data_IF_860457105590
#
_entry.id   IF_860457105590
#
_cell.length_a   1.000
_cell.length_b   1.000
_cell.length_c   1.000
_cell.angle_alpha   90.00
_cell.angle_beta   90.00
_cell.angle_gamma   90.00
#
_symmetry.space_group_name_H-M   'P 1'
#
loop_
_entity.id
_entity.type
_entity.pdbx_description
1 polymer ?
#
# COMPACT_ATOMS: atom_id res chain seq x y z
N UNK A 1 -20.03 -0.41 -12.74
CA UNK A 1 -19.44 0.39 -11.47
C UNK A 1 -18.60 -0.69 -11.34
N UNK A 2 -17.60 -0.29 -10.74
CA UNK A 2 -15.92 -0.72 -10.83
C UNK A 2 -16.46 -1.07 -9.11
N UNK A 3 -16.22 -1.97 -8.44
CA UNK A 3 -16.25 -2.42 -6.88
C UNK A 3 -14.49 -2.21 -6.38
N UNK A 4 -13.76 -2.65 -6.76
CA UNK A 4 -12.36 -1.97 -6.19
C UNK A 4 -11.48 -1.13 -7.23
N UNK A 5 -10.27 -0.82 -6.35
CA UNK A 5 -9.67 0.05 -6.94
C UNK A 5 -8.58 -0.30 -6.34
N UNK A 6 -7.58 -0.99 -6.76
CA UNK A 6 -5.94 -1.96 -6.16
C UNK A 6 -5.14 -0.42 -6.33
N UNK A 7 -4.59 0.17 -5.86
CA UNK A 7 -3.16 1.15 -6.03
C UNK A 7 -2.24 0.38 -5.48
N UNK A 8 -1.35 0.33 -6.36
CA UNK A 8 0.08 -0.35 -6.51
C UNK A 8 -0.16 -1.56 -7.01
N UNK A 9 -0.31 -1.68 -7.88
CA UNK A 9 -0.15 -3.61 -8.54
C UNK A 9 1.24 -3.81 -8.20
N UNK A 10 1.50 -3.68 -7.68
CA UNK A 10 3.53 -4.95 -7.37
C UNK A 10 3.01 -5.74 -7.00
N UNK A 11 4.12 -6.54 -6.00
CA UNK A 11 4.24 -8.34 -6.17
C UNK A 11 2.24 -8.58 -5.26
N UNK A 12 2.22 -7.80 -3.98
CA UNK A 12 0.65 -8.11 -3.41
C UNK A 12 -0.53 -7.46 -4.47
N UNK A 13 -0.27 -6.50 -4.71
CA UNK A 13 -1.68 -5.98 -5.51
C UNK A 13 -1.96 -6.41 -6.46
N UNK A 14 -0.96 -7.06 -7.46
CA UNK A 14 -0.97 -7.75 -8.59
C UNK A 14 -1.75 -8.86 -8.03
N UNK A 15 -1.18 -9.58 -7.58
CA UNK A 15 -2.04 -11.08 -7.17
C UNK A 15 -3.41 -10.43 -6.66
N UNK A 16 -4.11 -9.46 -5.82
CA UNK A 16 -5.32 -9.11 -5.57
C UNK A 16 -5.62 -8.90 -6.39
N UNK A 17 -5.28 -8.29 -7.57
CA UNK A 17 -5.97 -8.05 -9.15
C UNK A 17 -6.64 -9.40 -9.42
N UNK A 18 -5.37 -10.10 -9.52
CA UNK A 18 -5.48 -11.55 -10.27
C UNK A 18 -6.65 -12.04 -9.96
N UNK A 19 -6.55 -12.58 -8.31
CA UNK A 19 -7.57 -13.26 -7.97
C UNK A 19 -9.27 -12.62 -7.63
N UNK A 20 -9.27 -10.93 -7.73
CA UNK A 20 -10.71 -10.71 -8.03
C UNK A 20 -11.08 -10.51 -9.18
N UNK A 21 -10.66 -10.68 -10.22
CA UNK A 21 -10.79 -10.91 -11.75
C UNK A 21 -11.23 -12.85 -11.87
N UNK A 22 -10.23 -13.45 -11.11
CA UNK A 22 -10.29 -14.97 -11.20
C UNK A 22 -12.21 -15.00 -10.49
N UNK A 23 -12.52 -14.65 -9.43
CA UNK A 23 -13.64 -14.23 -9.10
C UNK A 23 -14.50 -13.29 -9.42
N UNK A 24 -14.43 -12.60 -11.13
CA UNK A 24 -15.17 -12.36 -11.57
C UNK A 24 -15.64 -10.62 -10.67
N UNK A 25 -14.93 -10.42 -9.75
CA UNK A 25 -14.75 -9.07 -9.25
C UNK A 25 -14.38 -8.04 -10.10
N UNK A 26 -15.11 -7.16 -10.50
CA UNK A 26 -14.52 -5.97 -10.96
C UNK A 26 -13.84 -5.09 -10.26
N UNK A 27 -12.33 -5.20 -10.95
CA UNK A 27 -11.78 -4.72 -10.59
C UNK A 27 -10.43 -3.32 -11.34
N UNK A 28 -9.62 -2.45 -10.86
CA UNK A 28 -8.93 -2.09 -11.26
C UNK A 28 -7.45 -1.53 -10.75
N UNK A 29 -6.23 -2.29 -11.53
CA UNK A 29 -5.44 -1.84 -10.66
C UNK A 29 -4.37 -0.54 -11.45
N UNK A 30 -3.67 0.06 -10.75
CA UNK A 30 -3.22 0.92 -10.55
C UNK A 30 -1.74 0.76 -10.49
N UNK A 31 -0.89 1.03 -11.48
CA UNK A 31 0.72 1.50 -10.99
C UNK A 31 1.43 2.59 -11.31
N UNK A 32 2.39 2.94 -10.51
CA UNK A 32 3.71 4.24 -10.86
C UNK A 32 4.33 4.00 -12.15
N UNK A 33 4.74 2.55 -12.54
CA UNK A 33 5.72 2.89 -13.19
C UNK A 33 4.34 2.36 -14.67
N UNK A 34 5.04 2.84 -15.64
CA UNK A 34 4.07 2.42 -17.52
C UNK A 34 3.95 1.19 -17.57
N UNK A 35 4.71 0.18 -17.55
CA UNK A 35 5.33 -0.71 -18.01
C UNK A 35 4.36 -1.78 -18.23
N UNK A 36 2.73 -1.78 -17.83
CA UNK A 36 1.88 -2.84 -17.70
C UNK A 36 0.81 -2.68 -18.86
N UNK A 37 0.41 -2.79 -19.69
CA UNK A 37 -1.07 -2.58 -20.48
C UNK A 37 -2.20 -3.09 -19.60
N UNK A 38 -2.13 -3.41 -18.47
CA UNK A 38 -3.70 -3.71 -18.12
C UNK A 38 -3.68 -2.72 -16.72
N UNK A 39 -2.70 -1.65 -16.28
CA UNK A 39 -2.50 -0.87 -14.90
C UNK A 39 -2.64 0.53 -15.69
N UNK A 40 -3.32 1.38 -14.72
CA UNK A 40 -3.42 2.99 -15.35
C UNK A 40 -2.25 3.44 -14.30
N UNK A 41 -1.32 4.04 -14.68
CA UNK A 41 -0.70 5.07 -14.66
C UNK A 41 -0.92 5.92 -13.68
N UNK A 42 -0.10 5.87 -12.40
CA UNK A 42 -1.02 6.50 -11.13
C UNK A 42 0.02 7.28 -9.58
N UNK A 43 0.02 8.42 -9.58
CA UNK A 43 0.37 8.66 -8.44
C UNK A 43 0.54 9.23 -7.84
N UNK A 44 0.38 8.57 -6.41
CA UNK A 44 -0.20 8.67 -5.11
C UNK A 44 0.53 9.90 -4.26
N UNK A 45 1.14 10.84 -4.70
CA UNK A 45 1.62 11.66 -3.98
C UNK A 45 1.45 12.87 -4.50
N UNK A 46 0.21 13.11 -5.73
CA UNK A 46 -0.64 13.71 -6.47
C UNK A 46 -1.76 13.47 -6.03
N UNK A 47 -2.92 14.40 -5.58
CA UNK A 47 -4.29 14.35 -4.98
C UNK A 47 -4.86 14.72 -6.22
N UNK A 48 -4.48 15.30 -7.58
CA UNK A 48 -5.78 15.24 -8.26
C UNK A 48 -5.71 14.14 -9.25
N UNK A 49 -5.08 13.58 -9.18
CA UNK A 49 -4.39 11.69 -9.83
C UNK A 49 -5.36 11.32 -8.94
N UNK A 50 -5.53 11.01 -7.83
CA UNK A 50 -6.65 10.24 -7.24
C UNK A 50 -8.14 10.56 -7.24
N UNK A 51 -8.16 11.73 -6.84
CA UNK A 51 -9.54 12.63 -7.30
C UNK A 51 -10.19 12.17 -8.76
N UNK A 52 -9.54 12.44 -9.94
CA UNK A 52 -9.44 12.20 -11.41
C UNK A 52 -9.89 10.53 -11.40
N UNK A 53 -9.16 9.83 -10.55
CA UNK A 53 -9.24 8.51 -10.68
C UNK A 53 -10.60 7.95 -10.33
N UNK A 54 -10.37 8.56 -8.91
CA UNK A 54 -12.06 8.29 -7.93
C UNK A 54 -13.20 8.64 -8.80
N UNK A 55 -13.31 9.45 -9.36
CA UNK A 55 -14.56 10.35 -10.22
C UNK A 55 -14.62 9.41 -11.36
N UNK A 56 -13.54 8.88 -12.02
CA UNK A 56 -13.88 8.19 -13.32
C UNK A 56 -14.16 6.92 -13.31
N UNK A 57 -13.69 5.96 -12.11
CA UNK A 57 -14.18 4.42 -11.83
C UNK A 57 -15.22 4.19 -10.52
N UNK A 58 -15.36 5.16 -9.76
CA UNK A 58 -16.34 5.45 -8.72
C UNK A 58 -16.47 3.99 -7.98
N UNK A 59 -14.96 4.38 -7.19
CA UNK A 59 -14.86 2.62 -6.54
C UNK A 59 -15.97 2.52 -5.72
N UNK A 60 -16.02 1.52 -4.48
CA UNK A 60 -16.53 1.23 -3.49
C UNK A 60 -15.27 0.85 -2.40
N UNK A 61 -14.23 0.41 -2.76
CA UNK A 61 -13.52 -0.10 -1.95
C UNK A 61 -12.38 0.11 -2.66
N UNK A 62 -11.08 1.07 -1.84
CA UNK A 62 -9.97 1.17 -2.38
C UNK A 62 -8.90 0.58 -1.62
N UNK A 63 -8.11 -0.42 -1.90
CA UNK A 63 -7.16 -1.53 -1.46
C UNK A 63 -5.71 -0.76 -1.19
N UNK A 64 -5.17 0.27 -0.63
CA UNK A 64 -3.81 1.14 -0.84
C UNK A 64 -2.75 -0.30 -0.80
N UNK A 65 -2.01 -0.51 -1.98
CA UNK A 65 -0.87 -1.28 -1.65
C UNK A 65 0.75 -0.67 -2.05
N UNK A 66 -0.11 0.46 -1.97
CA UNK A 66 1.15 1.47 -2.85
C UNK A 66 2.44 2.15 -1.28
N UNK A 67 3.63 1.11 -1.57
CA UNK A 67 4.37 2.21 -0.70
C UNK A 67 6.27 1.71 -1.81
N UNK A 68 6.88 2.64 -0.87
CA UNK A 68 8.43 2.68 -1.51
C UNK A 68 8.98 1.55 -0.22
N UNK A 69 9.59 0.63 -0.62
CA UNK A 69 9.93 -0.53 0.46
C UNK A 69 11.23 -0.71 0.22
N UNK A 70 12.45 -0.22 -0.10
CA UNK A 70 13.76 -0.24 -0.29
C UNK A 70 14.06 0.65 0.85
N UNK A 71 14.18 -0.04 1.74
CA UNK A 71 14.97 0.15 3.34
C UNK A 71 16.19 1.13 3.09
N UNK A 72 17.29 0.90 2.11
CA UNK A 72 18.29 1.41 2.50
C UNK A 72 18.23 2.83 1.96
N UNK A 73 17.48 2.46 0.40
CA UNK A 73 16.92 4.01 -0.24
C UNK A 73 16.69 5.21 0.84
N UNK A 74 15.74 4.31 1.46
CA UNK A 74 14.88 5.18 2.27
C UNK A 74 15.39 6.09 3.26
N UNK A 75 16.30 5.08 4.26
CA UNK A 75 17.40 5.37 5.28
C UNK A 75 18.54 6.78 4.63
N UNK A 76 18.66 6.98 3.59
CA UNK A 76 19.52 8.02 2.97
C UNK A 76 18.12 9.19 2.22
N UNK A 77 17.15 8.47 1.76
CA UNK A 77 16.37 10.06 1.76
C UNK A 77 14.56 10.03 2.41
N UNK A 78 15.04 10.21 3.40
CA UNK A 78 13.69 10.45 4.57
C UNK A 78 12.33 11.10 3.93
N UNK A 79 12.85 12.32 3.21
CA UNK A 79 11.42 12.95 2.70
C UNK A 79 10.76 11.81 1.29
N UNK A 80 11.66 11.39 0.82
CA UNK A 80 10.98 10.53 -0.13
C UNK A 80 9.98 8.98 0.31
N UNK A 81 10.45 8.89 1.67
CA UNK A 81 9.63 7.68 2.79
C UNK A 81 8.34 8.32 2.93
N UNK A 82 8.30 9.49 3.32
CA UNK A 82 7.52 10.09 3.86
C UNK A 82 6.30 11.12 3.11
N UNK A 83 6.97 11.43 1.82
CA UNK A 83 6.18 11.35 0.82
C UNK A 83 5.26 10.86 0.27
N UNK A 84 6.03 9.37 0.04
CA UNK A 84 5.18 8.10 -0.88
C UNK A 84 4.65 7.75 0.25
N UNK A 85 4.89 7.08 1.84
CA UNK A 85 4.32 5.90 2.51
C UNK A 85 3.29 6.89 3.38
N UNK A 86 3.63 7.95 3.97
CA UNK A 86 2.74 8.88 4.77
C UNK A 86 1.79 9.54 4.13
N UNK A 87 2.30 10.56 3.12
CA UNK A 87 1.56 11.54 2.41
C UNK A 87 0.49 11.36 1.59
N UNK A 88 0.88 9.83 0.67
CA UNK A 88 0.50 9.20 0.10
C UNK A 88 -0.78 8.32 0.42
N UNK A 89 -0.69 7.83 1.50
CA UNK A 89 -1.78 7.35 2.15
C UNK A 89 -2.74 8.60 2.98
N UNK A 90 -2.83 9.25 3.21
CA UNK A 90 -3.36 10.47 3.97
C UNK A 90 -3.96 11.15 2.62
N UNK A 91 -3.34 11.16 1.70
CA UNK A 91 -4.33 12.05 0.40
C UNK A 91 -5.42 10.98 -0.16
N UNK A 92 -5.19 9.61 -0.54
CA UNK A 92 -6.35 8.68 -0.14
C UNK A 92 -7.22 8.69 0.56
N UNK A 93 -6.69 8.58 1.62
CA UNK A 93 -7.86 8.91 3.24
C UNK A 93 -8.54 10.30 2.69
N UNK A 94 -7.93 10.89 2.65
CA UNK A 94 -8.63 12.27 2.50
C UNK A 94 -10.05 12.12 1.14
N UNK A 95 -9.27 11.80 -0.14
CA UNK A 95 -10.33 11.60 -1.07
C UNK A 95 -11.47 10.47 -0.89
N UNK A 96 -11.12 8.83 -0.51
CA UNK A 96 -11.68 8.19 0.25
C UNK A 96 -13.01 8.93 1.62
N UNK A 97 -12.64 9.97 2.24
CA UNK A 97 -13.62 10.48 3.05
C UNK A 97 -14.62 11.33 2.29
N UNK A 98 -14.04 12.36 1.57
CA UNK A 98 -14.59 13.28 0.71
C UNK A 98 -16.17 12.08 -0.31
N UNK A 99 -15.60 11.26 -0.60
CA UNK A 99 -16.31 9.96 -1.31
C UNK A 99 -16.83 9.11 -0.73
N UNK A 100 -17.13 8.95 0.65
CA UNK A 100 -18.15 7.76 1.17
C UNK A 100 -17.26 6.37 0.97
N UNK A 101 -15.40 6.12 0.53
CA UNK A 101 -15.32 5.18 0.36
C UNK A 101 -14.56 4.48 1.06
N UNK A 102 -14.53 3.03 1.37
CA UNK A 102 -13.89 2.21 2.40
C UNK A 102 -12.39 2.25 1.66
N UNK A 103 -11.51 2.11 3.00
CA UNK A 103 -10.35 2.01 2.20
C UNK A 103 -9.54 0.83 3.34
N UNK A 104 -9.20 0.12 2.31
CA UNK A 104 -8.08 -0.87 3.02
C UNK A 104 -6.41 -0.69 2.58
N UNK A 105 -5.78 -0.44 3.83
CA UNK A 105 -4.52 0.13 3.67
C UNK A 105 -3.67 -0.96 4.04
N UNK A 106 -2.56 -1.42 3.63
CA UNK A 106 -1.55 -2.47 3.95
C UNK A 106 -0.41 -2.22 4.22
N UNK A 107 -0.19 -2.15 5.43
CA UNK A 107 0.91 -1.50 6.59
C UNK A 107 2.13 -2.71 6.56
N UNK A 108 2.80 -2.41 7.64
CA UNK A 108 4.03 -3.22 8.34
C UNK A 108 4.24 -3.81 9.67
N UNK A 109 4.35 -4.94 9.55
CA UNK A 109 4.91 -5.23 11.15
C UNK A 109 6.36 -4.71 11.36
N UNK A 110 6.59 -4.40 10.78
CA UNK A 110 8.05 -3.54 11.24
C UNK A 110 7.58 -1.70 11.64
N UNK A 111 6.46 -1.72 12.09
CA UNK A 111 6.56 -0.50 12.48
C UNK A 111 6.51 -1.04 14.45
N UNK A 112 6.75 -2.12 14.65
CA UNK A 112 6.69 -2.40 16.26
C UNK A 112 8.56 -2.86 16.09
N UNK A 113 9.15 -2.75 17.32
CA UNK A 113 10.71 -3.15 17.52
C UNK A 113 11.01 -4.49 17.59
N UNK A 114 10.11 -5.42 17.24
CA UNK A 114 10.33 -6.81 17.42
C UNK A 114 10.65 -7.33 19.25
N UNK A 115 11.01 -6.36 19.98
CA UNK A 115 11.63 -7.32 21.36
C UNK A 115 10.72 -7.75 22.25
N UNK A 116 9.64 -7.45 22.21
CA UNK A 116 8.18 -8.11 23.06
C UNK A 116 7.75 -9.71 22.39
N UNK A 117 7.75 -10.00 20.98
CA UNK A 117 7.06 -10.29 20.60
C UNK A 117 5.60 -10.70 20.38
N UNK A 118 4.96 -11.57 19.95
CA UNK A 118 3.45 -11.84 19.82
C UNK A 118 2.84 -10.41 19.82
N UNK A 119 3.36 -9.22 19.04
CA UNK A 119 2.46 -7.90 18.74
C UNK A 119 1.06 -8.27 18.60
N UNK A 120 0.03 -7.73 19.47
CA UNK A 120 -1.55 -7.23 18.84
C UNK A 120 -1.86 -5.83 18.22
N UNK A 121 -2.81 -5.37 18.03
CA UNK A 121 -3.10 -3.71 17.43
C UNK A 121 -2.51 -2.92 18.42
N UNK A 122 -3.22 -3.02 19.79
CA UNK A 122 -2.86 -1.93 20.87
C UNK A 122 -1.87 -1.91 21.17
N UNK A 123 -0.83 -2.92 20.77
CA UNK A 123 0.56 -2.40 21.28
C UNK A 123 0.94 -1.34 20.61
N UNK A 124 1.89 -0.24 21.48
CA UNK A 124 2.73 0.64 21.12
C UNK A 124 3.47 0.69 19.74
N UNK A 125 3.03 1.42 18.81
CA UNK A 125 4.37 1.29 17.57
C UNK A 125 5.70 1.61 18.13
N UNK A 126 6.44 1.22 17.49
CA UNK A 126 8.14 1.68 18.52
C UNK A 126 9.06 1.65 16.70
N UNK A 127 8.80 2.08 15.98
CA UNK A 127 9.44 1.70 14.37
C UNK A 127 11.25 2.07 14.32
N UNK A 128 12.12 1.04 14.18
CA UNK A 128 13.35 1.17 14.12
C UNK A 128 14.19 1.83 13.12
N UNK A 129 13.36 1.95 11.86
CA UNK A 129 13.61 2.77 10.60
C UNK A 129 12.89 3.54 9.80
N UNK A 130 13.56 4.43 8.88
CA UNK A 130 12.93 5.52 8.05
C UNK A 130 11.22 4.72 7.53
N UNK A 131 11.36 3.73 6.49
CA UNK A 131 10.75 2.64 6.15
C UNK A 131 9.20 2.68 7.16
N UNK A 132 9.91 1.84 8.25
CA UNK A 132 8.89 1.96 9.10
C UNK A 132 8.45 3.12 9.73
N UNK A 133 8.99 4.22 10.23
CA UNK A 133 8.78 5.40 10.87
C UNK A 133 7.33 6.28 9.70
N UNK A 134 8.04 5.71 8.37
CA UNK A 134 6.95 6.79 7.51
C UNK A 134 5.85 5.74 7.27
N UNK A 135 5.62 4.09 7.30
CA UNK A 135 4.19 3.88 7.20
C UNK A 135 4.00 3.67 8.93
N UNK A 136 4.08 3.97 10.11
CA UNK A 136 3.85 4.22 11.07
C UNK A 136 2.90 5.70 11.09
N UNK A 137 3.48 6.71 10.51
CA UNK A 137 2.87 8.16 10.32
C UNK A 137 1.68 7.98 9.08
N UNK A 138 1.90 7.17 8.32
CA UNK A 138 1.03 6.53 7.02
C UNK A 138 -0.73 6.16 8.05
N UNK A 139 -0.57 5.23 8.80
CA UNK A 139 -1.75 4.88 9.85
C UNK A 139 -2.05 5.92 10.44
N UNK A 140 -1.24 6.71 11.18
CA UNK A 140 -1.73 7.87 11.86
C UNK A 140 -2.28 8.92 11.01
N UNK A 141 -2.34 8.97 9.91
CA UNK A 141 -3.01 9.69 9.22
C UNK A 141 -3.94 9.55 8.57
N UNK A 142 -3.84 7.90 8.13
CA UNK A 142 -5.05 7.87 8.03
C UNK A 142 -6.47 7.63 8.79
N UNK A 143 -6.26 7.13 10.08
CA UNK A 143 -6.91 7.01 11.35
C UNK A 143 -7.58 8.67 11.50
N UNK A 144 -6.66 9.58 11.86
CA UNK A 144 -6.54 11.31 11.63
C UNK A 144 -8.22 11.87 10.65
N UNK A 145 -8.14 10.96 9.32
CA UNK A 145 -8.57 11.96 8.02
C UNK A 145 -9.75 10.93 8.45
N UNK A 146 -10.49 9.67 8.06
CA UNK A 146 -11.09 8.92 7.77
C UNK A 146 -11.60 8.01 9.00
N UNK A 147 -12.91 7.41 8.92
CA UNK A 147 -13.48 6.55 10.14
C UNK A 147 -13.67 5.22 9.41
N UNK A 148 -14.53 5.56 7.72
CA UNK A 148 -14.46 3.81 7.59
C UNK A 148 -12.95 3.46 7.10
N UNK A 149 -11.67 2.78 7.50
CA UNK A 149 -11.18 2.02 7.53
C UNK A 149 -10.53 0.80 7.90
N UNK A 150 -9.92 0.13 7.37
CA UNK A 150 -9.03 -0.81 7.60
C UNK A 150 -7.80 -0.99 7.68
N UNK A 151 -6.56 -0.89 8.90
CA UNK A 151 -5.35 -1.40 8.05
C UNK A 151 -4.77 -2.76 9.00
N UNK A 152 -4.18 -3.12 7.71
CA UNK A 152 -3.70 -4.48 7.80
C UNK A 152 -2.17 -4.24 7.92
N UNK A 153 -1.64 -4.43 9.13
CA UNK A 153 -0.17 -4.67 9.66
C UNK A 153 -0.15 -6.44 8.87
N UNK A 154 1.23 -6.42 7.89
CA UNK A 154 2.13 -7.92 7.40
C UNK A 154 2.69 -7.74 6.94
N UNK A 155 3.76 -9.11 7.12
CA UNK A 155 4.52 -8.99 6.37
C UNK A 155 4.29 -10.32 5.23
N UNK A 156 4.59 -10.01 3.89
CA UNK A 156 4.43 -10.69 2.74
C UNK A 156 5.92 -11.66 2.42
N UNK A 157 5.16 -12.67 1.31
CA UNK A 157 6.73 -13.51 0.96
C UNK A 157 6.29 -14.20 -0.22
N UNK A 158 7.20 -14.60 -0.66
CA UNK A 158 6.61 -15.82 -2.07
C UNK A 158 7.31 -15.65 -3.42
N UNK A 159 7.03 -15.73 -4.45
CA UNK A 159 7.53 -16.17 -6.01
C UNK A 159 7.27 -15.04 -6.24
N UNK A 160 8.27 -14.44 -6.79
CA UNK A 160 8.06 -13.30 -7.78
C UNK A 160 8.82 -14.22 -9.87
N UNK A 161 8.42 -13.17 -10.11
CA UNK A 161 9.16 -13.51 -11.70
C UNK A 161 10.24 -12.79 -11.77
N UNK A 162 10.97 -12.09 -11.05
CA UNK A 162 11.98 -11.36 -11.40
C UNK A 162 12.57 -11.17 -9.91
N UNK A 163 14.22 -12.09 -9.85
CA UNK A 163 14.43 -12.98 -8.76
C UNK A 163 14.62 -11.58 -7.79
N UNK A 164 14.13 -11.10 -7.24
CA UNK A 164 14.18 -9.89 -6.41
C UNK A 164 13.86 -10.10 -4.84
N UNK A 165 13.18 -10.84 -4.32
CA UNK A 165 12.70 -11.01 -2.98
C UNK A 165 13.66 -12.46 -2.56
N UNK A 166 13.47 -12.24 -1.28
CA UNK A 166 13.55 -12.86 -0.11
C UNK A 166 13.97 -14.50 -0.45
N UNK A 167 12.43 -14.75 -0.90
CA UNK A 167 12.47 -16.45 -1.44
C UNK A 167 13.18 -16.95 -2.70
N UNK A 168 13.04 -16.18 -3.49
CA UNK A 168 14.37 -16.32 -4.84
C UNK A 168 15.74 -16.43 -4.33
N UNK A 169 15.67 -15.15 -3.34
CA UNK A 169 16.96 -15.50 -3.18
C UNK A 169 17.49 -16.33 -1.98
N UNK A 170 16.59 -16.85 -1.12
CA UNK A 170 16.95 -18.37 -0.66
C UNK A 170 17.45 -19.58 -1.59
N UNK A 171 16.45 -19.48 -2.42
CA UNK A 171 16.46 -20.89 -3.19
C UNK A 171 17.46 -20.70 -4.26
N UNK A 172 18.08 -19.59 -4.74
CA UNK A 172 19.72 -19.18 -5.37
C UNK A 172 20.37 -19.46 -4.55
N UNK A 173 20.37 -20.10 -3.32
CA UNK A 173 21.48 -20.60 -2.53
C UNK A 173 21.38 -22.10 -2.30
N UNK A 174 20.38 -22.59 -2.27
CA UNK A 174 20.51 -24.11 -2.05
C UNK A 174 20.82 -25.06 -3.21
#
# INVERSE_FOLDING_TARGET
MVRALVIGSGFLGGNIVNEFRNNEIQVIGTNYHKNSSDSIHFDITNIDSIISCVKKYSPRVIINCAANVNVDDLENNEKLAFSINANGAENIAKVCKSNKIRLLHISSDAVFDGKKGMYVEEDVMNPINIYAKSKMLGEKLISKNLENYVIIRTNFYGFHKQDKFLFNWILSKL
#
